data_IF_995153546776
#
_entry.id   IF_995153546776
#
_cell.length_a   1.000
_cell.length_b   1.000
_cell.length_c   1.000
_cell.angle_alpha   90.00
_cell.angle_beta   90.00
_cell.angle_gamma   90.00
#
_symmetry.space_group_name_H-M   'P 1'
#
loop_
_entity.id
_entity.type
_entity.pdbx_description
1 polymer ?
#
# COMPACT_ATOMS: atom_id res chain seq x y z
N UNK A 1 -21.59 5.30 12.18
CA UNK A 1 -20.68 4.56 11.97
C UNK A 1 -20.89 3.09 10.84
N UNK A 2 -22.22 2.55 10.53
CA UNK A 2 -22.61 2.02 9.21
C UNK A 2 -22.56 2.26 7.99
N UNK A 3 -23.58 3.84 7.88
CA UNK A 3 -23.14 4.41 6.73
C UNK A 3 -21.55 4.77 6.21
N UNK A 4 -20.76 4.99 7.44
CA UNK A 4 -19.62 5.76 7.20
C UNK A 4 -18.95 4.38 6.55
N UNK A 5 -18.87 3.44 7.41
CA UNK A 5 -18.02 2.24 6.93
C UNK A 5 -18.71 1.67 5.78
N UNK A 6 -19.72 1.79 5.24
CA UNK A 6 -20.27 1.23 4.01
C UNK A 6 -19.78 2.33 2.97
N UNK A 7 -19.75 3.69 3.30
CA UNK A 7 -19.65 4.67 2.39
C UNK A 7 -17.89 4.82 1.72
N UNK A 8 -17.07 4.35 2.57
CA UNK A 8 -15.84 4.60 2.66
C UNK A 8 -15.47 2.85 1.42
N UNK A 9 -16.11 2.01 2.00
CA UNK A 9 -16.21 0.87 0.91
C UNK A 9 -15.93 0.88 -0.71
N UNK A 10 -17.74 1.87 -0.62
CA UNK A 10 -17.69 1.78 -1.78
C UNK A 10 -16.73 2.70 -2.85
N UNK A 11 -16.23 3.94 -1.76
CA UNK A 11 -15.09 4.98 -1.89
C UNK A 11 -14.36 3.79 -2.95
N UNK A 12 -13.55 3.11 -1.84
CA UNK A 12 -12.14 2.59 -1.89
C UNK A 12 -12.47 1.88 -2.83
N UNK A 13 -13.59 1.00 -2.95
CA UNK A 13 -13.75 -0.18 -4.37
C UNK A 13 -13.97 0.68 -5.54
N UNK A 14 -14.56 2.04 -5.59
CA UNK A 14 -15.10 3.01 -7.15
C UNK A 14 -13.93 3.11 -7.19
N UNK A 15 -14.47 4.58 -8.73
CA UNK A 15 -13.59 5.15 -9.19
C UNK A 15 -12.42 6.11 -8.81
N UNK A 16 -12.83 6.51 -7.68
CA UNK A 16 -11.74 7.42 -6.71
C UNK A 16 -10.67 6.42 -6.21
N UNK A 17 -10.82 5.15 -5.90
CA UNK A 17 -10.04 4.04 -5.56
C UNK A 17 -9.81 2.61 -6.55
N UNK A 18 -9.76 1.52 -6.11
CA UNK A 18 -9.44 0.71 -7.11
C UNK A 18 -9.44 0.78 -8.19
N UNK A 19 -11.20 1.02 -8.57
CA UNK A 19 -11.38 0.87 -10.42
C UNK A 19 -10.65 1.78 -10.96
N UNK A 20 -10.42 3.25 -9.96
CA UNK A 20 -9.54 4.58 -10.59
C UNK A 20 -8.57 3.49 -11.27
N UNK A 21 -7.70 3.10 -10.07
CA UNK A 21 -6.23 2.88 -10.26
C UNK A 21 -6.24 1.57 -11.10
N UNK A 22 -7.00 0.78 -11.42
CA UNK A 22 -7.02 -0.35 -12.36
C UNK A 22 -7.55 0.16 -13.91
N UNK A 23 -8.24 1.74 -13.92
CA UNK A 23 -8.27 2.62 -15.03
C UNK A 23 -7.00 3.05 -16.10
N UNK A 24 -6.12 3.60 -14.60
CA UNK A 24 -4.88 3.93 -14.83
C UNK A 24 -4.07 3.23 -15.65
N UNK A 25 -3.67 1.69 -14.64
CA UNK A 25 -2.77 0.89 -14.93
C UNK A 25 -3.04 0.39 -16.62
N UNK A 26 -4.41 -0.04 -16.94
CA UNK A 26 -4.98 -0.27 -18.62
C UNK A 26 -4.35 0.77 -19.58
N UNK A 27 -4.65 2.18 -18.91
CA UNK A 27 -3.92 3.85 -19.96
C UNK A 27 -2.58 3.12 -19.81
N UNK A 28 -2.47 2.77 -19.40
CA UNK A 28 -0.55 3.09 -18.66
C UNK A 28 0.07 2.05 -19.31
N UNK A 29 -1.00 1.00 -20.10
CA UNK A 29 -0.25 -0.23 -20.48
C UNK A 29 1.01 0.01 -21.75
N UNK A 30 1.97 -0.83 -22.29
CA UNK A 30 3.42 0.02 -23.17
C UNK A 30 3.48 1.24 -23.11
N UNK A 31 3.46 2.07 -22.14
CA UNK A 31 3.36 3.58 -22.03
C UNK A 31 4.84 3.46 -20.81
N UNK A 32 5.33 4.67 -21.39
CA UNK A 32 6.27 5.38 -20.19
C UNK A 32 5.27 6.19 -19.40
N UNK A 33 4.90 6.12 -17.87
CA UNK A 33 4.80 6.76 -17.13
C UNK A 33 5.53 7.16 -15.95
N UNK A 34 5.16 8.62 -15.50
CA UNK A 34 5.95 9.32 -14.27
C UNK A 34 5.93 8.38 -12.82
N UNK A 35 6.99 8.91 -12.20
CA UNK A 35 6.92 8.17 -10.88
C UNK A 35 5.86 8.10 -9.66
N UNK A 36 5.13 9.63 -10.37
CA UNK A 36 4.24 10.58 -9.40
C UNK A 36 2.94 9.44 -9.81
N UNK A 37 2.98 9.63 -11.29
CA UNK A 37 1.69 8.73 -11.59
C UNK A 37 1.85 7.56 -11.15
N UNK A 38 2.95 6.52 -11.44
CA UNK A 38 2.84 5.04 -10.81
C UNK A 38 2.64 5.18 -9.51
N UNK A 39 2.96 5.92 -8.43
CA UNK A 39 2.22 5.79 -6.59
C UNK A 39 1.29 6.19 -6.99
N UNK A 40 0.56 7.29 -7.54
CA UNK A 40 -0.91 6.95 -7.83
C UNK A 40 -1.42 6.06 -8.34
N UNK A 41 -1.43 5.16 -8.84
CA UNK A 41 -2.15 4.31 -9.70
C UNK A 41 -2.10 2.96 -8.54
N UNK A 42 -0.86 2.59 -7.63
CA UNK A 42 -0.52 1.93 -6.84
C UNK A 42 -1.39 2.24 -5.34
N UNK A 43 -1.03 3.69 -4.90
CA UNK A 43 -2.09 4.15 -4.00
C UNK A 43 -3.43 3.60 -4.11
N UNK A 44 -4.18 4.32 -5.15
CA UNK A 44 -5.85 3.77 -5.97
C UNK A 44 -5.93 2.09 -5.84
N UNK A 45 -4.88 1.39 -6.76
CA UNK A 45 -5.12 0.16 -7.26
C UNK A 45 -5.47 -1.02 -6.03
N UNK A 46 -4.46 -0.88 -5.40
CA UNK A 46 -3.90 -1.52 -3.67
C UNK A 46 -3.89 -1.00 -2.57
N UNK A 47 -4.16 0.31 -2.61
CA UNK A 47 -3.67 1.04 -1.38
C UNK A 47 -5.07 1.13 -0.80
N UNK A 48 -6.18 1.31 -1.22
CA UNK A 48 -7.81 1.79 -1.73
C UNK A 48 -8.16 0.68 -0.93
N UNK A 49 -7.97 -0.46 -1.26
CA UNK A 49 -7.94 -1.97 -0.54
C UNK A 49 -7.56 -1.95 0.65
N UNK A 50 -6.57 -1.86 0.80
CA UNK A 50 -5.95 -1.92 2.59
C UNK A 50 -6.40 -0.90 3.37
N UNK A 51 -6.86 0.04 2.79
CA UNK A 51 -7.37 1.42 3.86
C UNK A 51 -8.61 0.68 3.70
N UNK A 52 -9.35 0.21 2.88
CA UNK A 52 -10.66 -0.04 3.58
C UNK A 52 -11.03 -1.20 4.57
N UNK A 53 -9.64 -1.97 3.95
CA UNK A 53 -9.54 -3.31 5.24
C UNK A 53 -9.26 -2.58 6.66
N UNK A 54 -8.50 -1.69 6.99
CA UNK A 54 -7.83 -1.39 8.08
C UNK A 54 -8.94 -0.04 8.94
N UNK A 55 -9.37 0.32 7.73
CA UNK A 55 -10.25 1.84 8.70
C UNK A 55 -12.10 1.64 8.50
N UNK A 56 -12.30 0.56 7.98
CA UNK A 56 -13.77 0.04 7.92
C UNK A 56 -14.09 -0.66 9.49
N UNK A 57 -13.33 -1.15 9.87
CA UNK A 57 -13.40 -1.98 11.52
C UNK A 57 -13.44 -0.83 12.30
N UNK A 58 -12.46 0.01 12.06
CA UNK A 58 -12.82 0.76 13.10
C UNK A 58 -13.49 1.89 12.95
N UNK A 59 -14.28 2.18 11.87
CA UNK A 59 -15.54 2.88 12.10
C UNK A 59 -16.86 2.33 12.55
N UNK A 60 -17.08 0.41 12.54
CA UNK A 60 -17.70 -0.50 12.84
C UNK A 60 -17.49 -0.46 14.24
N UNK A 61 -16.38 -0.55 15.13
CA UNK A 61 -16.34 -0.23 16.43
C UNK A 61 -16.52 0.77 16.76
N UNK A 62 -16.51 2.14 16.51
CA UNK A 62 -16.16 3.65 17.44
C UNK A 62 -18.35 3.95 17.40
N UNK A 63 -19.02 3.20 16.28
CA UNK A 63 -20.40 2.98 16.36
C UNK A 63 -21.22 2.00 17.01
N UNK A 64 -20.14 0.87 17.41
CA UNK A 64 -20.75 -0.09 18.72
C UNK A 64 -20.88 0.42 20.10
N UNK A 65 -19.49 1.14 20.06
CA UNK A 65 -19.41 1.66 21.34
C UNK A 65 -19.70 3.34 21.94
N UNK A 66 -20.27 3.64 21.01
CA UNK A 66 -21.17 4.74 20.85
C UNK A 66 -19.78 5.91 21.20
N UNK A 67 -18.66 5.90 20.77
CA UNK A 67 -18.11 6.45 21.24
C UNK A 67 -18.06 7.95 19.91
N UNK A 68 -18.29 9.10 20.68
CA UNK A 68 -18.62 10.71 19.78
C UNK A 68 -17.44 11.25 19.63
N UNK A 69 -16.38 11.31 18.73
CA UNK A 69 -15.42 12.01 18.78
C UNK A 69 -15.40 12.92 17.48
N UNK A 70 -15.25 14.64 17.89
CA UNK A 70 -15.48 15.43 17.33
C UNK A 70 -14.05 15.61 16.06
N UNK A 71 -12.68 14.80 16.42
CA UNK A 71 -11.20 14.79 15.68
C UNK A 71 -11.61 13.13 15.32
N UNK A 72 -11.25 12.57 14.31
CA UNK A 72 -10.55 11.70 14.17
C UNK A 72 -9.20 11.18 13.58
N UNK A 73 -8.79 11.59 14.74
CA UNK A 73 -6.89 11.77 14.51
C UNK A 73 -6.36 10.09 14.37
N UNK A 74 -7.10 9.13 14.97
CA UNK A 74 -6.90 7.94 14.86
C UNK A 74 -7.75 7.25 13.40
N UNK A 75 -8.23 7.82 13.08
CA UNK A 75 -8.61 7.19 11.45
C UNK A 75 -8.10 8.07 10.62
N UNK A 76 -7.50 9.08 10.69
CA UNK A 76 -6.41 9.94 9.75
C UNK A 76 -4.89 9.01 9.80
N UNK A 77 -4.59 8.58 10.87
CA UNK A 77 -3.18 7.89 11.23
C UNK A 77 -3.60 6.38 10.77
N UNK A 78 -4.58 5.61 10.71
CA UNK A 78 -5.09 4.48 10.26
C UNK A 78 -4.64 4.82 8.22
N UNK A 79 -5.57 5.55 7.92
CA UNK A 79 -5.44 5.62 6.71
C UNK A 79 -4.16 6.08 6.00
N UNK A 80 -2.90 6.74 6.61
CA UNK A 80 -2.34 6.67 6.54
C UNK A 80 -1.12 5.80 6.28
N UNK A 81 -1.48 4.71 7.49
CA UNK A 81 -0.82 3.61 7.99
C UNK A 81 -1.09 2.54 6.49
N UNK A 82 -2.09 2.65 6.61
CA UNK A 82 -2.87 1.98 5.12
C UNK A 82 -2.27 2.48 3.48
N UNK A 83 -1.87 3.57 3.66
CA UNK A 83 -1.62 3.93 2.48
C UNK A 83 0.28 3.34 2.60
N UNK A 84 0.87 3.47 3.19
CA UNK A 84 2.46 3.95 3.61
C UNK A 84 2.62 1.72 3.24
N UNK A 85 1.73 1.19 4.35
CA UNK A 85 1.49 -0.86 4.09
C UNK A 85 1.47 -1.19 2.69
N UNK A 86 0.69 -0.39 1.48
CA UNK A 86 0.27 -0.80 0.50
C UNK A 86 1.57 -0.12 -0.31
N UNK A 87 2.12 1.32 -0.72
CA UNK A 87 3.14 1.28 -0.84
C UNK A 87 4.23 0.34 -1.35
N UNK A 88 4.93 0.19 0.81
CA UNK A 88 5.70 -0.82 0.92
C UNK A 88 5.47 -2.23 0.16
N UNK A 89 4.18 -2.25 0.19
CA UNK A 89 4.09 -3.88 -0.75
C UNK A 89 4.29 -4.07 -1.70
N UNK A 90 3.74 -2.65 -2.78
CA UNK A 90 4.08 -2.49 -4.11
C UNK A 90 5.63 -2.78 -4.11
N UNK A 91 6.29 -2.21 -4.04
CA UNK A 91 7.70 -1.66 -3.63
C UNK A 91 8.44 -3.13 -3.67
N UNK A 92 8.15 -3.75 -2.35
CA UNK A 92 8.78 -4.91 -2.53
C UNK A 92 8.00 -5.78 -2.76
N UNK A 93 7.14 -5.87 -3.87
CA UNK A 93 6.83 -6.98 -4.89
C UNK A 93 7.44 -6.81 -6.19
N UNK A 94 7.92 -5.23 -6.60
CA UNK A 94 8.75 -5.15 -7.77
C UNK A 94 10.19 -5.59 -7.30
N UNK A 95 10.94 -5.38 -6.33
CA UNK A 95 12.37 -5.74 -5.91
C UNK A 95 12.25 -7.75 -5.78
N UNK A 96 11.09 -7.81 -5.42
CA UNK A 96 11.23 -9.56 -5.26
C UNK A 96 11.09 -10.12 -6.80
N UNK A 97 10.20 -9.61 -7.93
CA UNK A 97 10.31 -9.83 -9.30
C UNK A 97 11.50 -10.12 -9.78
N UNK A 98 12.67 -8.67 -9.66
CA UNK A 98 13.81 -8.72 -10.30
C UNK A 98 14.42 -9.37 -9.45
N UNK A 99 14.83 -9.77 -8.44
CA UNK A 99 15.75 -10.41 -7.60
C UNK A 99 15.10 -12.23 -7.75
N UNK A 100 14.32 -12.26 -7.42
CA UNK A 100 13.69 -13.85 -8.01
C UNK A 100 14.01 -14.43 -8.71
N UNK A 101 13.88 -13.78 -9.83
CA UNK A 101 14.10 -13.90 -11.65
C UNK A 101 15.73 -14.06 -11.79
N UNK A 102 16.61 -13.15 -11.13
CA UNK A 102 17.69 -13.03 -11.18
C UNK A 102 18.45 -14.44 -10.56
N UNK A 103 18.06 -15.36 -9.47
CA UNK A 103 18.11 -16.88 -8.75
C UNK A 103 17.98 -17.77 -10.23
N UNK A 104 16.65 -17.71 -10.32
CA UNK A 104 16.06 -18.71 -11.45
C UNK A 104 16.64 -18.78 -12.75
N UNK A 105 16.54 -17.84 -13.42
CA UNK A 105 16.79 -17.88 -14.87
C UNK A 105 18.83 -17.43 -14.79
N UNK A 106 19.57 -18.62 -14.14
CA UNK A 106 20.79 -17.85 -14.82
C UNK A 106 21.38 -18.08 -16.42
N UNK A 107 20.28 -17.40 -17.19
CA UNK A 107 20.47 -17.56 -18.64
C UNK A 107 19.46 -16.86 -19.12
N UNK A 108 19.38 -15.61 -19.44
CA UNK A 108 18.67 -14.71 -20.70
C UNK A 108 17.93 -15.49 -21.83
N UNK A 109 16.57 -15.16 -21.39
CA UNK A 109 15.55 -15.40 -22.41
C UNK A 109 13.82 -15.06 -21.84
N UNK A 110 13.60 -14.13 -21.93
CA UNK A 110 13.15 -13.39 -21.56
C UNK A 110 12.45 -11.98 -21.19
N UNK A 111 12.94 -11.41 -21.66
CA UNK A 111 13.10 -10.00 -21.51
C UNK A 111 12.50 -8.91 -22.09
N UNK A 112 12.12 -9.14 -22.86
CA UNK A 112 10.84 -8.18 -24.12
C UNK A 112 9.62 -8.12 -23.33
N UNK A 113 8.67 -8.81 -22.89
CA UNK A 113 7.69 -9.04 -22.37
C UNK A 113 7.67 -8.19 -20.56
N UNK A 114 8.54 -8.27 -20.48
CA UNK A 114 8.95 -7.82 -18.70
C UNK A 114 9.20 -6.38 -18.40
N UNK A 115 9.88 -5.68 -20.15
CA UNK A 115 10.66 -4.45 -19.69
C UNK A 115 9.60 -3.05 -20.10
N UNK A 116 8.47 -3.60 -20.53
CA UNK A 116 7.31 -2.47 -21.03
C UNK A 116 6.57 -2.29 -19.71
N UNK A 117 6.46 -2.35 -18.44
CA UNK A 117 5.44 -2.46 -17.26
C UNK A 117 6.56 -1.60 -16.41
N UNK A 118 5.91 0.09 -15.83
CA UNK A 118 6.71 0.29 -14.97
C UNK A 118 6.51 0.23 -13.86
N UNK A 119 8.02 -0.30 -13.00
CA UNK A 119 7.67 0.14 -11.43
C UNK A 119 8.71 0.35 -10.84
N UNK A 120 8.51 0.61 -9.49
CA UNK A 120 9.66 1.36 -8.48
C UNK A 120 10.90 0.82 -8.67
N UNK A 121 11.04 -0.25 -9.55
CA UNK A 121 12.54 -0.88 -9.86
C UNK A 121 13.28 -0.32 -11.17
N UNK A 122 11.87 0.02 -11.98
CA UNK A 122 12.62 0.39 -13.14
C UNK A 122 12.61 1.95 -13.12
N UNK A 123 12.23 2.68 -12.30
CA UNK A 123 12.35 4.19 -12.24
C UNK A 123 13.58 4.97 -11.23
N UNK A 124 13.46 4.12 -9.79
CA UNK A 124 14.53 4.33 -9.22
C UNK A 124 15.78 3.58 -8.96
N UNK A 125 15.58 2.22 -9.95
CA UNK A 125 16.92 1.16 -9.87
C UNK A 125 16.53 0.60 -8.60
N UNK A 126 17.28 -0.85 -8.28
CA UNK A 126 16.97 -1.64 -7.36
C UNK A 126 17.43 -1.29 -6.26
N UNK A 127 18.51 -0.39 -6.07
CA UNK A 127 19.05 0.14 -4.68
C UNK A 127 18.12 1.56 -4.49
N UNK A 128 17.66 2.15 -4.99
CA UNK A 128 16.27 2.97 -5.07
C UNK A 128 15.41 2.55 -4.79
N UNK A 129 14.96 1.95 -4.37
CA UNK A 129 13.59 0.88 -4.45
C UNK A 129 14.07 0.21 -3.12
N UNK A 130 15.16 -0.11 -2.40
CA UNK A 130 15.14 -0.57 -1.46
C UNK A 130 14.89 0.76 -0.34
N UNK A 131 15.25 1.32 -0.89
CA UNK A 131 15.56 3.18 0.12
C UNK A 131 14.42 3.67 0.67
N UNK A 132 13.38 3.08 -0.80
CA UNK A 132 12.25 3.99 -0.94
C UNK A 132 11.14 2.73 0.10
N UNK A 133 11.24 1.92 -0.14
CA UNK A 133 10.65 0.79 0.93
C UNK A 133 11.30 0.89 2.66
N UNK A 134 12.17 1.29 2.92
CA UNK A 134 12.76 1.46 4.29
C UNK A 134 12.10 2.63 4.71
N UNK A 135 11.69 3.60 3.75
CA UNK A 135 11.53 5.03 4.00
C UNK A 135 9.98 4.41 4.60
N UNK A 136 9.17 3.74 3.50
CA UNK A 136 7.94 3.31 3.60
C UNK A 136 7.88 2.83 4.86
N UNK A 137 8.27 1.50 5.67
CA UNK A 137 8.75 0.94 7.13
C UNK A 137 8.39 1.99 7.91
N UNK A 138 9.81 2.69 8.08
CA UNK A 138 10.11 4.10 9.01
C UNK A 138 8.68 4.87 9.00
N UNK A 139 8.04 5.07 8.21
CA UNK A 139 6.82 6.19 8.44
C UNK A 139 5.65 5.36 8.84
N UNK A 140 5.61 3.67 8.59
CA UNK A 140 4.81 3.02 9.25
C UNK A 140 5.17 2.47 10.80
N UNK A 141 6.36 2.96 11.17
CA UNK A 141 6.70 2.44 11.76
C UNK A 141 6.21 3.89 13.22
N UNK A 142 6.72 4.69 12.38
CA UNK A 142 6.50 6.06 13.13
C UNK A 142 4.83 6.33 13.72
N UNK A 143 4.09 5.76 12.36
CA UNK A 143 1.89 5.70 13.01
C UNK A 143 2.49 4.77 13.87
N UNK A 144 2.77 3.71 13.85
CA UNK A 144 2.35 2.52 15.06
C UNK A 144 2.62 3.14 16.67
N UNK A 145 3.85 3.53 16.40
CA UNK A 145 4.15 3.85 18.37
C UNK A 145 3.29 5.49 18.31
N UNK A 146 2.75 6.41 17.50
CA UNK A 146 1.99 6.87 17.22
C UNK A 146 1.16 6.72 18.26
N UNK A 147 0.04 5.35 17.46
CA UNK A 147 -1.41 4.52 17.50
C UNK A 147 -1.40 4.04 18.87
N UNK A 148 -0.09 3.46 19.45
CA UNK A 148 0.16 2.67 20.24
C UNK A 148 -0.02 3.85 21.78
N UNK A 149 1.19 4.96 21.44
CA UNK A 149 0.96 5.46 22.60
C UNK A 149 -0.56 6.40 22.98
N UNK A 150 -1.09 6.54 22.12
CA UNK A 150 -3.01 7.06 22.06
C UNK A 150 -3.93 6.04 22.75
N UNK A 151 -3.22 4.26 23.09
CA UNK A 151 -4.01 3.16 23.77
C UNK A 151 -4.48 2.59 22.76
N UNK A 152 -3.88 2.48 21.29
CA UNK A 152 -3.93 1.66 20.08
C UNK A 152 -3.73 0.37 20.29
N UNK A 153 -4.41 -1.25 20.27
CA UNK A 153 -3.79 -1.86 19.98
C UNK A 153 -2.90 -1.83 18.39
N UNK A 154 -1.34 -2.22 18.19
CA UNK A 154 -0.94 -2.28 17.18
C UNK A 154 0.13 -3.47 16.90
N UNK A 155 -0.43 -4.10 17.70
CA UNK A 155 0.35 -5.84 17.40
C UNK A 155 -0.11 -6.77 15.85
N UNK A 156 -0.89 -6.30 15.76
CA UNK A 156 -1.75 -7.30 14.36
C UNK A 156 -0.79 -6.48 13.57
N UNK A 157 -0.69 -5.24 13.37
CA UNK A 157 0.04 -4.46 12.21
C UNK A 157 1.41 -4.58 12.02
N UNK A 158 1.91 -3.98 13.58
CA UNK A 158 3.75 -4.73 13.79
C UNK A 158 3.81 -5.93 13.17
N UNK A 159 3.03 -7.44 13.40
CA UNK A 159 3.40 -8.30 13.00
C UNK A 159 3.42 -8.50 11.45
N UNK A 160 2.20 -7.75 10.47
CA UNK A 160 1.52 -7.76 9.17
C UNK A 160 3.24 -6.86 8.48
N UNK A 161 3.47 -5.93 8.87
CA UNK A 161 4.84 -5.15 8.85
C UNK A 161 6.43 -5.95 8.70
N UNK A 162 6.14 -6.56 10.09
CA UNK A 162 7.51 -7.72 9.80
C UNK A 162 7.71 -8.12 8.74
N UNK A 163 6.55 -9.44 8.49
CA UNK A 163 5.73 -10.19 7.75
C UNK A 163 6.31 -9.82 6.08
N UNK A 164 5.95 -8.00 5.84
CA UNK A 164 6.02 -7.95 4.66
C UNK A 164 7.30 -7.74 4.43
N UNK A 165 8.34 -6.94 5.48
CA UNK A 165 9.61 -6.63 5.05
C UNK A 165 10.45 -8.02 4.95
N UNK A 166 10.17 -8.78 5.92
CA UNK A 166 10.67 -10.37 5.66
C UNK A 166 10.64 -11.36 4.35
N UNK A 167 9.36 -10.92 4.01
CA UNK A 167 8.86 -11.89 3.09
C UNK A 167 9.77 -12.11 1.56
N UNK A 168 10.16 -13.19 1.29
CA UNK A 168 11.03 -13.88 0.21
C UNK A 168 10.75 -14.02 -0.91
N UNK A 169 9.53 -14.46 -0.96
CA UNK A 169 8.41 -14.44 -2.25
C UNK A 169 7.03 -13.99 -1.61
#
# INVERSE_FOLDING_TARGET
GYIHASSMMAENAGIRGMLGGQSIDIASEDKEISLELLTELQEKKTGAFIEAAIVTPYYLYKNMTREESTSDETAKDLRRLANHIGLAFQIKDDILDVTSSSEVLGKSTGKDERDSKATFVTHLGLDGAKGRLDEEIKNIKTILDKLSANGFDTKDYETLTDFLVNRDR
#
